data_IF_191296148832
#
_entry.id   IF_191296148832
#
_cell.length_a   1.000
_cell.length_b   1.000
_cell.length_c   1.000
_cell.angle_alpha   90.00
_cell.angle_beta   90.00
_cell.angle_gamma   90.00
#
_symmetry.space_group_name_H-M   'P 1'
#
loop_
_entity.id
_entity.type
_entity.pdbx_description
1 polymer ?
#
# COMPACT_ATOMS: atom_id res chain seq x y z
N UNK A 1 25.19 -9.59 -54.59
CA UNK A 1 24.66 -9.22 -53.39
C UNK A 1 24.66 -9.85 -52.01
N UNK A 2 25.76 -9.68 -51.40
CA UNK A 2 26.14 -10.99 -50.22
C UNK A 2 26.84 -9.80 -49.15
N UNK A 3 26.17 -9.52 -48.37
CA UNK A 3 27.02 -8.55 -47.09
C UNK A 3 25.92 -7.95 -46.57
N UNK A 4 25.11 -7.82 -45.93
CA UNK A 4 24.29 -7.68 -45.13
C UNK A 4 23.92 -7.86 -43.39
N UNK A 5 24.49 -9.20 -43.05
CA UNK A 5 23.75 -10.09 -42.17
C UNK A 5 24.44 -10.36 -41.13
N UNK A 6 25.51 -9.71 -40.58
CA UNK A 6 26.65 -9.69 -39.75
C UNK A 6 26.21 -8.41 -38.66
N UNK A 7 25.76 -7.70 -38.10
CA UNK A 7 25.65 -6.90 -37.53
C UNK A 7 24.51 -6.34 -36.81
N UNK A 8 23.19 -7.08 -37.03
CA UNK A 8 22.34 -7.31 -36.74
C UNK A 8 21.79 -8.51 -35.59
N UNK A 9 22.31 -9.10 -35.50
CA UNK A 9 22.41 -10.51 -34.03
C UNK A 9 23.52 -10.15 -33.20
N UNK A 10 24.22 -9.27 -33.01
CA UNK A 10 25.16 -9.10 -31.68
C UNK A 10 24.68 -7.73 -30.71
N UNK A 11 24.09 -6.77 -31.26
CA UNK A 11 22.72 -6.10 -30.39
C UNK A 11 21.92 -7.27 -29.79
N UNK A 12 21.43 -8.36 -30.14
CA UNK A 12 20.29 -8.96 -29.54
C UNK A 12 20.60 -9.98 -27.78
N UNK A 13 21.82 -9.95 -27.75
CA UNK A 13 22.54 -10.96 -27.37
C UNK A 13 22.38 -10.63 -25.24
N UNK A 14 22.14 -9.12 -25.11
CA UNK A 14 21.71 -8.89 -23.60
C UNK A 14 20.18 -8.87 -23.40
N UNK A 15 19.76 -9.73 -22.73
CA UNK A 15 18.55 -10.06 -21.86
C UNK A 15 19.02 -9.29 -20.57
N UNK A 16 20.20 -9.14 -20.54
CA UNK A 16 20.67 -8.59 -19.27
C UNK A 16 20.41 -6.90 -19.13
N UNK A 17 20.51 -6.03 -20.08
CA UNK A 17 20.39 -4.91 -20.18
C UNK A 17 18.94 -4.46 -20.57
N UNK A 18 17.95 -4.98 -20.96
CA UNK A 18 16.01 -4.82 -21.00
C UNK A 18 16.14 -4.88 -19.46
N UNK A 19 16.38 -5.88 -18.80
CA UNK A 19 16.08 -6.06 -17.19
C UNK A 19 16.76 -5.30 -16.60
N UNK A 20 17.80 -4.33 -16.77
CA UNK A 20 18.81 -3.42 -15.65
C UNK A 20 17.72 -2.12 -16.36
N UNK A 21 17.40 -1.92 -17.10
CA UNK A 21 17.14 -0.54 -17.47
C UNK A 21 15.35 -0.35 -17.09
N UNK A 22 14.78 -1.64 -17.15
CA UNK A 22 13.10 -1.49 -16.49
C UNK A 22 13.55 -1.53 -15.31
N UNK A 23 14.34 -2.59 -14.43
CA UNK A 23 14.25 -2.34 -12.92
C UNK A 23 14.93 -0.78 -12.68
N UNK A 24 15.73 0.11 -13.60
CA UNK A 24 15.70 1.61 -13.48
C UNK A 24 14.30 1.73 -14.22
N UNK A 25 13.68 2.04 -14.86
CA UNK A 25 12.61 2.65 -15.12
C UNK A 25 11.52 2.37 -14.37
N UNK A 26 11.10 1.25 -14.22
CA UNK A 26 9.85 1.51 -12.30
C UNK A 26 11.13 2.26 -11.51
N UNK A 27 11.96 1.84 -10.51
CA UNK A 27 12.72 2.70 -10.38
C UNK A 27 12.71 4.01 -10.19
N UNK A 28 12.62 4.62 -11.69
CA UNK A 28 12.41 5.90 -12.05
C UNK A 28 11.22 6.86 -11.91
N UNK A 29 9.97 5.82 -12.07
CA UNK A 29 8.64 5.96 -11.56
C UNK A 29 8.82 6.00 -10.14
N UNK A 30 9.59 5.26 -9.12
CA UNK A 30 9.76 5.53 -7.84
C UNK A 30 10.26 7.02 -7.83
N UNK A 31 11.85 7.67 -8.28
CA UNK A 31 12.33 8.40 -8.07
C UNK A 31 11.66 9.65 -8.22
N UNK A 32 10.82 9.37 -9.15
CA UNK A 32 9.82 11.19 -10.18
C UNK A 32 8.80 11.50 -9.02
N UNK A 33 8.49 10.78 -8.54
CA UNK A 33 7.22 10.62 -6.92
C UNK A 33 8.16 11.81 -6.12
N UNK A 34 9.14 12.79 -6.11
CA UNK A 34 9.51 13.25 -5.11
C UNK A 34 9.14 14.57 -4.81
N UNK A 35 8.23 15.33 -5.23
CA UNK A 35 7.06 16.25 -4.91
C UNK A 35 5.68 16.29 -4.53
N UNK A 36 5.49 15.14 -3.81
CA UNK A 36 4.25 15.21 -2.95
C UNK A 36 4.22 15.20 -1.76
N UNK A 37 2.99 16.24 -0.73
CA UNK A 37 2.63 16.09 -0.36
C UNK A 37 1.72 15.85 0.67
N UNK A 38 1.48 14.92 1.03
CA UNK A 38 -0.09 14.30 1.09
C UNK A 38 -0.49 14.48 2.43
N UNK A 39 -1.10 15.67 2.90
CA UNK A 39 -2.06 15.90 3.87
C UNK A 39 -3.41 14.89 4.25
N UNK A 40 -3.25 13.89 4.85
CA UNK A 40 -4.05 13.13 5.23
C UNK A 40 -4.94 13.27 6.60
N UNK A 41 -5.63 14.16 6.54
CA UNK A 41 -6.40 14.59 8.06
C UNK A 41 -7.30 13.26 7.89
N UNK A 42 -6.91 12.61 9.29
CA UNK A 42 -7.49 11.26 9.97
C UNK A 42 -8.14 11.86 11.06
N UNK A 43 -9.38 12.25 11.30
CA UNK A 43 -10.75 12.64 11.80
C UNK A 43 -11.11 11.39 11.84
N UNK A 44 -10.97 10.51 12.54
CA UNK A 44 -11.74 9.17 12.45
C UNK A 44 -12.01 8.39 14.32
N UNK A 45 -13.33 8.29 14.37
CA UNK A 45 -13.22 8.04 16.19
C UNK A 45 -13.45 6.63 16.31
N UNK A 46 -12.71 6.71 17.43
CA UNK A 46 -12.33 5.03 17.67
C UNK A 46 -14.01 5.04 18.40
N UNK A 47 -14.10 3.57 17.68
CA UNK A 47 -15.70 3.16 18.41
C UNK A 47 -15.85 2.54 19.51
N UNK A 48 -17.37 2.03 20.33
CA UNK A 48 -17.58 2.49 21.48
C UNK A 48 -17.05 0.65 22.14
N UNK A 49 -16.66 0.54 23.31
CA UNK A 49 -15.73 -0.32 24.05
C UNK A 49 -17.57 -1.10 24.44
N UNK A 50 -17.45 -2.08 23.77
CA UNK A 50 -19.05 -2.96 24.01
C UNK A 50 -19.08 -3.41 24.99
N UNK A 51 -19.42 -2.60 26.76
CA UNK A 51 -19.48 -2.75 27.94
C UNK A 51 -19.27 -1.93 29.09
N UNK A 52 -18.41 -0.57 28.01
CA UNK A 52 -18.25 0.54 28.79
C UNK A 52 -19.49 1.39 28.15
N UNK A 53 -20.22 2.17 29.56
CA UNK A 53 -20.88 3.19 28.63
C UNK A 53 -20.62 4.62 28.97
N UNK A 54 -19.01 4.63 28.70
CA UNK A 54 -18.13 6.19 28.27
C UNK A 54 -18.05 6.02 26.70
N UNK A 55 -18.91 7.25 26.37
CA UNK A 55 -18.36 7.77 25.14
C UNK A 55 -17.46 8.54 25.07
N UNK A 56 -16.37 7.45 25.06
CA UNK A 56 -15.24 8.45 24.92
C UNK A 56 -14.74 8.98 23.16
N UNK A 57 -15.50 10.20 23.51
CA UNK A 57 -15.32 11.30 22.25
C UNK A 57 -13.77 11.01 21.77
N UNK A 58 -13.44 10.42 20.36
CA UNK A 58 -11.84 10.48 20.24
C UNK A 58 -11.07 11.84 20.51
N UNK A 59 -9.93 11.97 20.86
CA UNK A 59 -9.44 12.96 20.83
C UNK A 59 -8.95 13.67 19.06
N UNK A 60 -9.20 14.78 18.52
CA UNK A 60 -9.10 15.03 17.36
C UNK A 60 -7.72 15.21 17.15
N UNK A 61 -7.04 14.76 16.28
CA UNK A 61 -5.91 13.98 16.04
C UNK A 61 -5.48 14.19 14.38
N UNK A 62 -4.36 15.44 14.28
CA UNK A 62 -4.24 15.74 12.90
C UNK A 62 -3.18 15.31 12.57
N UNK A 63 -2.90 14.55 11.57
CA UNK A 63 -1.81 13.27 10.69
C UNK A 63 -1.23 13.66 9.73
N UNK A 64 -0.31 14.01 9.07
CA UNK A 64 0.32 13.44 7.68
C UNK A 64 1.23 13.10 7.42
N UNK A 65 1.57 12.74 5.96
CA UNK A 65 2.73 11.90 5.59
C UNK A 65 3.18 12.61 4.61
N UNK A 66 4.69 12.85 5.14
CA UNK A 66 5.50 13.41 4.11
C UNK A 66 6.63 12.16 3.92
N UNK A 67 6.85 12.46 2.28
CA UNK A 67 8.32 11.40 2.01
C UNK A 67 9.26 11.38 2.47
N UNK A 68 9.79 10.82 2.53
CA UNK A 68 11.10 10.75 3.75
C UNK A 68 11.91 11.55 3.07
N UNK A 69 12.54 11.74 1.23
CA UNK A 69 13.12 12.06 0.31
C UNK A 69 12.61 13.60 0.16
N UNK A 70 11.60 13.83 0.50
CA UNK A 70 11.35 15.10 0.63
C UNK A 70 11.76 16.18 1.57
N UNK A 71 13.41 16.46 1.42
CA UNK A 71 13.80 17.28 2.08
C UNK A 71 13.66 18.78 2.74
N UNK A 72 13.21 19.38 1.11
CA UNK A 72 12.78 21.00 1.03
C UNK A 72 11.33 20.95 1.64
N UNK A 73 10.57 19.79 1.64
CA UNK A 73 9.29 19.82 2.62
C UNK A 73 9.31 20.16 4.31
N UNK A 74 10.16 18.94 4.37
CA UNK A 74 11.11 18.49 5.64
C UNK A 74 11.11 20.12 6.44
N UNK A 75 12.13 20.33 5.64
CA UNK A 75 13.19 21.17 6.16
C UNK A 75 12.10 22.52 6.40
N UNK A 76 10.87 22.93 5.59
CA UNK A 76 10.25 23.67 5.55
C UNK A 76 9.24 23.68 6.79
N UNK A 77 8.65 22.42 7.16
CA UNK A 77 7.84 22.02 8.14
C UNK A 77 8.19 21.97 9.24
N UNK A 78 9.35 20.98 9.19
CA UNK A 78 10.53 20.93 10.85
C UNK A 78 10.81 22.19 11.27
N UNK A 79 11.35 23.02 10.40
CA UNK A 79 11.83 24.33 11.29
C UNK A 79 11.76 25.67 12.20
N UNK A 80 9.76 25.04 12.20
CA UNK A 80 9.24 26.03 13.19
C UNK A 80 9.28 27.28 12.92
N UNK A 81 9.64 28.19 11.92
CA UNK A 81 10.42 29.51 11.67
C UNK A 81 9.35 30.65 11.72
N UNK A 82 7.78 30.63 11.90
CA UNK A 82 6.89 31.17 11.98
C UNK A 82 6.47 31.24 13.50
N UNK A 83 7.00 32.18 14.50
CA UNK A 83 6.90 32.56 15.50
C UNK A 83 5.43 32.34 16.30
N UNK A 84 5.35 30.93 16.60
CA UNK A 84 3.91 30.27 16.84
C UNK A 84 2.51 30.63 16.19
N UNK A 85 2.57 30.96 15.11
CA UNK A 85 1.62 31.35 13.98
C UNK A 85 1.33 29.95 13.36
N UNK A 86 2.34 28.81 12.91
CA UNK A 86 2.20 27.63 12.31
C UNK A 86 2.34 26.65 13.13
N UNK A 87 1.71 25.32 12.73
CA UNK A 87 1.14 24.20 13.45
C UNK A 87 2.54 23.98 13.72
N UNK A 88 2.85 23.13 14.95
CA UNK A 88 4.23 22.20 14.68
C UNK A 88 4.13 20.83 14.43
N UNK A 89 5.11 20.38 13.91
CA UNK A 89 5.01 19.05 13.13
C UNK A 89 6.18 17.85 13.85
N UNK A 90 5.27 16.86 14.59
CA UNK A 90 6.06 16.26 15.29
C UNK A 90 5.95 15.03 15.07
N UNK A 91 7.31 14.20 14.73
CA UNK A 91 7.46 13.12 13.93
C UNK A 91 7.10 12.03 14.83
N UNK A 92 6.02 11.13 14.49
CA UNK A 92 4.87 9.99 14.98
C UNK A 92 6.04 8.85 14.55
N UNK A 93 6.04 8.21 13.20
CA UNK A 93 6.71 7.00 13.00
C UNK A 93 7.41 7.26 11.47
N UNK A 94 8.42 6.26 11.17
CA UNK A 94 8.19 5.93 9.32
C UNK A 94 7.22 5.09 8.80
N UNK A 95 6.90 5.23 7.85
CA UNK A 95 6.21 4.39 7.58
C UNK A 95 6.29 3.69 5.96
N UNK A 96 6.45 2.06 6.05
CA UNK A 96 6.43 1.81 4.52
C UNK A 96 5.47 1.86 3.15
N UNK A 97 5.25 2.13 2.68
CA UNK A 97 4.36 1.82 1.79
C UNK A 97 5.07 1.04 0.25
N UNK A 98 5.26 -0.52 0.32
CA UNK A 98 5.41 -1.25 -0.31
C UNK A 98 4.96 -1.43 -1.72
N UNK A 99 5.32 -0.85 -3.00
CA UNK A 99 4.74 -0.85 -4.25
C UNK A 99 5.21 -2.52 -4.78
N UNK A 100 4.22 -3.22 -4.90
CA UNK A 100 4.10 -4.37 -5.40
C UNK A 100 3.69 -4.56 -7.12
N UNK A 101 4.60 -4.96 -8.16
CA UNK A 101 4.06 -5.25 -9.26
C UNK A 101 3.59 -6.03 -9.68
N UNK A 102 2.59 -5.92 -9.73
CA UNK A 102 1.41 -7.32 -10.30
C UNK A 102 1.58 -7.98 -11.64
N UNK A 103 2.31 -7.37 -13.01
CA UNK A 103 2.42 -7.77 -13.98
C UNK A 103 4.02 -7.33 -13.94
N UNK A 104 4.79 -7.86 -15.45
CA UNK A 104 6.20 -7.73 -15.30
C UNK A 104 6.43 -8.45 -17.20
N UNK A 105 7.57 -8.15 -17.46
CA UNK A 105 7.42 -8.36 -18.98
C UNK A 105 8.24 -9.49 -19.45
N UNK A 106 7.55 -10.37 -18.68
CA UNK A 106 7.86 -12.19 -19.14
C UNK A 106 7.93 -13.23 -17.99
N UNK A 107 8.16 -14.57 -18.14
CA UNK A 107 7.76 -15.57 -17.51
C UNK A 107 9.03 -15.33 -16.06
N UNK A 108 10.19 -14.76 -16.46
CA UNK A 108 11.00 -15.04 -15.62
C UNK A 108 11.40 -13.26 -14.33
N UNK A 109 10.30 -12.29 -14.59
CA UNK A 109 9.90 -11.23 -13.72
C UNK A 109 10.05 -12.06 -12.25
N UNK A 110 11.10 -10.80 -11.47
CA UNK A 110 11.29 -12.11 -9.90
C UNK A 110 10.04 -12.25 -9.24
N UNK A 111 10.76 -14.02 -9.61
CA UNK A 111 9.87 -14.74 -9.08
C UNK A 111 9.98 -15.16 -7.59
N UNK A 112 11.14 -14.56 -7.38
CA UNK A 112 12.19 -14.35 -5.96
C UNK A 112 10.83 -14.37 -4.98
N UNK A 113 10.82 -15.48 -4.17
CA UNK A 113 10.03 -15.58 -2.79
C UNK A 113 8.56 -16.50 -3.04
N UNK A 114 8.40 -17.00 -4.34
CA UNK A 114 6.88 -17.72 -4.51
C UNK A 114 7.40 -19.20 -3.82
N UNK A 115 7.38 -19.23 -2.16
CA UNK A 115 6.82 -20.13 -1.57
C UNK A 115 5.06 -20.00 -1.43
N UNK A 116 4.20 -21.10 -2.86
CA UNK A 116 3.17 -20.63 -2.58
C UNK A 116 3.02 -20.82 -1.31
N UNK A 117 1.84 -19.90 -0.78
CA UNK A 117 0.94 -20.42 0.53
C UNK A 117 0.41 -21.61 0.80
N UNK A 118 0.70 -22.64 1.70
CA UNK A 118 0.05 -24.00 1.80
C UNK A 118 -1.62 -23.71 1.38
N UNK A 119 -2.05 -24.60 0.47
CA UNK A 119 -2.99 -24.47 -0.63
C UNK A 119 -4.40 -24.54 0.71
N UNK A 120 -5.15 -24.12 0.66
CA UNK A 120 -6.08 -24.61 1.59
C UNK A 120 -6.48 -23.22 3.36
N UNK A 121 -5.12 -22.55 3.26
CA UNK A 121 -5.12 -21.83 4.43
C UNK A 121 -5.89 -20.34 4.39
N UNK A 122 -5.63 -19.88 3.11
CA UNK A 122 -6.23 -18.62 2.52
C UNK A 122 -7.56 -18.51 2.04
N UNK A 123 -8.56 -18.11 2.20
CA UNK A 123 -10.02 -18.54 1.78
C UNK A 123 -10.76 -16.60 1.48
N UNK A 124 -11.59 -16.35 0.66
CA UNK A 124 -12.32 -15.38 0.59
C UNK A 124 -13.49 -15.20 1.34
N UNK A 125 -13.08 -14.13 2.46
CA UNK A 125 -14.25 -14.12 3.25
C UNK A 125 -16.10 -13.94 2.89
N UNK A 126 -16.84 -14.07 3.44
CA UNK A 126 -18.36 -14.26 3.30
C UNK A 126 -19.06 -13.32 4.30
N UNK A 127 -20.07 -12.96 3.86
CA UNK A 127 -21.16 -12.14 4.74
C UNK A 127 -21.15 -13.06 6.37
N UNK A 128 -20.88 -14.32 6.22
CA UNK A 128 -21.33 -15.20 7.61
C UNK A 128 -20.08 -14.56 8.57
N UNK A 129 -18.81 -14.48 7.81
CA UNK A 129 -17.73 -14.28 8.56
C UNK A 129 -17.80 -12.65 9.36
N UNK A 130 -18.30 -11.88 8.76
CA UNK A 130 -18.91 -10.75 8.97
C UNK A 130 -18.52 -10.63 10.93
N UNK A 131 -18.84 -11.25 11.83
CA UNK A 131 -18.88 -10.91 12.88
C UNK A 131 -17.17 -11.23 13.59
N UNK A 132 -17.01 -12.26 13.03
CA UNK A 132 -15.48 -12.64 12.79
C UNK A 132 -14.34 -11.75 12.77
N UNK A 133 -14.53 -10.67 11.45
CA UNK A 133 -13.59 -9.95 11.00
C UNK A 133 -14.29 -8.56 12.28
N UNK A 134 -14.90 -8.58 12.28
CA UNK A 134 -14.66 -7.06 13.37
C UNK A 134 -14.57 -7.47 14.69
N UNK A 135 -14.54 -8.94 15.28
CA UNK A 135 -13.71 -8.97 16.19
C UNK A 135 -12.27 -8.83 16.47
N UNK A 136 -12.01 -9.38 15.13
CA UNK A 136 -10.39 -9.75 14.95
C UNK A 136 -9.94 -8.14 14.82
N UNK A 137 -10.46 -6.96 14.24
CA UNK A 137 -10.13 -5.61 13.91
C UNK A 137 -10.45 -4.93 15.45
N UNK A 138 -11.25 -5.41 16.30
CA UNK A 138 -11.15 -5.05 17.70
C UNK A 138 -10.41 -5.24 18.55
N UNK A 139 -10.09 -7.05 18.75
CA UNK A 139 -9.17 -7.12 19.05
C UNK A 139 -7.44 -6.35 18.74
N UNK A 140 -7.49 -6.56 17.20
CA UNK A 140 -6.08 -5.62 16.70
C UNK A 140 -6.11 -4.12 17.42
N UNK A 141 -6.97 -3.28 17.01
CA UNK A 141 -7.34 -2.13 18.07
C UNK A 141 -7.33 -1.53 19.16
N UNK A 142 -7.33 -3.04 19.66
CA UNK A 142 -6.63 -2.92 21.14
C UNK A 142 -5.58 -3.45 21.48
N UNK A 143 -4.71 -3.59 20.24
CA UNK A 143 -3.14 -3.82 20.71
C UNK A 143 -2.40 -2.43 19.66
N UNK A 144 -2.99 -1.80 18.60
CA UNK A 144 -2.24 -1.33 17.77
C UNK A 144 -2.87 0.32 17.72
N UNK A 145 -1.91 1.14 17.95
CA UNK A 145 -2.49 2.78 18.11
C UNK A 145 -3.22 3.47 16.47
N UNK A 146 -4.12 4.13 16.39
CA UNK A 146 -4.35 4.23 15.10
C UNK A 146 -5.34 3.35 14.12
N UNK A 147 -5.35 1.84 14.92
CA UNK A 147 -6.70 0.88 14.22
C UNK A 147 -7.85 1.72 13.57
N UNK A 148 -7.98 1.26 12.68
CA UNK A 148 -9.87 1.50 12.34
C UNK A 148 -10.77 0.94 13.11
N UNK A 149 -11.39 1.54 14.04
CA UNK A 149 -12.51 1.08 14.40
C UNK A 149 -14.02 0.75 12.82
N UNK A 150 -14.12 -0.38 12.60
CA UNK A 150 -15.15 -0.57 11.97
C UNK A 150 -16.03 -1.14 12.49
N UNK A 151 -17.57 -1.08 11.51
CA UNK A 151 -19.13 -0.97 12.28
C UNK A 151 -19.67 -2.15 10.97
N UNK A 152 -20.53 -3.08 11.31
CA UNK A 152 -21.10 -4.00 10.44
C UNK A 152 -21.36 -3.12 8.67
N UNK A 153 -22.03 -1.87 8.83
CA UNK A 153 -22.08 -1.07 8.03
C UNK A 153 -21.04 -0.46 7.01
N UNK A 154 -19.84 -0.80 7.44
CA UNK A 154 -18.80 -0.04 6.34
C UNK A 154 -18.57 -1.24 5.31
N UNK A 155 -18.89 -2.63 5.44
CA UNK A 155 -18.31 -3.66 5.03
C UNK A 155 -19.90 -3.96 3.89
N UNK A 156 -21.21 -3.94 4.59
CA UNK A 156 -22.41 -4.22 3.88
C UNK A 156 -23.47 -3.17 3.13
N UNK A 157 -22.38 -1.73 3.07
CA UNK A 157 -22.73 -0.70 2.09
C UNK A 157 -21.65 -0.31 1.46
N UNK A 158 -21.17 -0.74 0.22
CA UNK A 158 -20.19 -0.57 -0.24
C UNK A 158 -20.21 1.00 -1.04
N UNK A 159 -21.47 1.36 -0.96
CA UNK A 159 -21.45 2.80 -2.16
C UNK A 159 -21.32 3.91 -1.18
N UNK A 160 -21.46 4.03 0.21
CA UNK A 160 -21.84 4.66 0.92
C UNK A 160 -21.00 5.14 2.16
N UNK A 161 -20.36 3.81 2.57
CA UNK A 161 -19.28 4.03 3.34
C UNK A 161 -17.96 4.18 3.81
N UNK A 162 -17.15 4.27 4.52
CA UNK A 162 -16.23 5.14 5.03
C UNK A 162 -14.60 3.30 3.85
N UNK A 163 -15.34 2.51 3.63
CA UNK A 163 -14.63 1.61 2.68
C UNK A 163 -15.53 1.10 1.40
N UNK A 164 -15.83 2.59 0.92
CA UNK A 164 -16.62 2.23 -0.58
C UNK A 164 -15.40 1.82 -1.51
N UNK A 165 -16.50 0.96 -2.41
CA UNK A 165 -15.67 0.19 -3.41
C UNK A 165 -14.66 -1.46 -2.56
N UNK A 166 -15.34 -1.49 -0.99
CA UNK A 166 -14.23 -2.84 -0.69
C UNK A 166 -15.59 -3.48 -0.12
N UNK A 167 -16.17 -4.61 -0.40
CA UNK A 167 -16.88 -5.62 0.10
C UNK A 167 -16.10 -6.59 0.92
N UNK A 168 -17.19 -7.29 1.26
CA UNK A 168 -16.29 -8.44 2.39
C UNK A 168 -15.88 -9.67 1.64
N UNK A 169 -16.41 -10.05 0.11
CA UNK A 169 -16.10 -11.26 -0.59
C UNK A 169 -14.66 -10.44 -1.44
N UNK A 170 -14.43 -9.40 -1.55
CA UNK A 170 -12.97 -9.04 -1.60
C UNK A 170 -11.90 -8.92 -0.89
N UNK A 171 -11.79 -9.68 0.54
CA UNK A 171 -11.57 -10.11 1.67
C UNK A 171 -10.74 -11.41 1.35
N UNK A 172 -9.78 -11.45 2.09
CA UNK A 172 -8.81 -12.99 2.02
C UNK A 172 -9.08 -12.93 3.38
N UNK A 173 -8.87 -14.07 4.35
CA UNK A 173 -8.64 -14.09 5.84
C UNK A 173 -7.94 -15.86 5.84
N UNK A 174 -7.79 -15.71 7.05
CA UNK A 174 -6.86 -17.13 7.28
C UNK A 174 -7.59 -17.97 8.90
N UNK A 175 -7.85 -18.98 8.43
CA UNK A 175 -8.69 -19.51 9.77
C UNK A 175 -7.66 -20.75 10.56
N UNK A 176 -7.56 -20.98 11.43
CA UNK A 176 -7.29 -22.04 12.68
C UNK A 176 -8.31 -22.23 13.36
N UNK A 177 -8.27 -23.62 13.70
CA UNK A 177 -9.61 -23.79 15.08
C UNK A 177 -10.84 -23.23 14.97
N UNK A 178 -11.29 -22.80 13.36
CA UNK A 178 -12.64 -22.33 12.90
C UNK A 178 -12.96 -20.75 13.42
N UNK A 179 -11.37 -20.15 13.86
CA UNK A 179 -11.53 -19.17 14.26
C UNK A 179 -10.60 -17.89 13.03
N UNK A 180 -11.15 -16.89 12.79
CA UNK A 180 -10.45 -16.22 12.24
C UNK A 180 -9.16 -15.22 13.16
N UNK A 181 -8.17 -15.59 12.03
CA UNK A 181 -6.98 -15.24 12.62
C UNK A 181 -6.16 -14.09 12.04
N UNK A 182 -6.58 -13.86 10.64
CA UNK A 182 -5.97 -12.59 9.63
C UNK A 182 -6.72 -12.34 9.05
N UNK A 183 -7.18 -11.22 8.82
CA UNK A 183 -7.50 -10.77 7.25
C UNK A 183 -7.05 -9.80 6.56
N UNK A 184 -7.06 -9.42 5.00
CA UNK A 184 -6.66 -8.22 4.30
C UNK A 184 -7.72 -8.21 3.22
N UNK A 185 -8.39 -6.59 3.33
CA UNK A 185 -8.71 -5.85 1.73
C UNK A 185 -8.18 -6.18 0.50
N UNK A 186 -8.38 -6.70 -0.28
CA UNK A 186 -8.13 -6.32 -2.15
C UNK A 186 -8.72 -4.95 -2.29
N UNK A 187 -8.69 -3.98 -2.25
CA UNK A 187 -9.26 -2.42 -2.39
C UNK A 187 -8.98 -2.19 -4.01
N UNK A 188 -9.75 -2.24 -4.75
CA UNK A 188 -9.79 -1.10 -6.01
C UNK A 188 -10.49 0.46 -5.86
N UNK A 189 -9.37 1.42 -5.70
CA UNK A 189 -9.89 2.61 -5.17
C UNK A 189 -10.14 3.09 -5.96
N UNK A 190 -9.93 3.02 -7.59
CA UNK A 190 -9.84 3.62 -9.03
C UNK A 190 -11.05 4.67 -9.04
N UNK A 191 -12.16 4.15 -8.69
CA UNK A 191 -13.39 5.00 -8.79
C UNK A 191 -13.68 6.05 -8.09
N UNK A 192 -12.98 6.36 -7.04
CA UNK A 192 -12.95 7.65 -6.25
C UNK A 192 -11.29 7.91 -5.92
N UNK A 193 -10.28 7.48 -5.95
CA UNK A 193 -8.71 7.94 -6.31
C UNK A 193 -8.74 7.59 -7.44
N UNK A 194 -7.73 8.24 -8.82
CA UNK A 194 -7.35 7.93 -9.54
C UNK A 194 -5.60 8.52 -9.54
N UNK A 195 -4.85 7.55 -10.36
CA UNK A 195 -3.47 8.04 -10.15
C UNK A 195 -3.52 8.36 -11.68
N UNK A 196 -3.06 9.25 -12.23
CA UNK A 196 -3.14 9.65 -13.55
C UNK A 196 -1.79 9.74 -13.96
N UNK A 197 -0.85 9.34 -15.03
CA UNK A 197 0.41 9.92 -15.54
C UNK A 197 0.32 11.55 -15.95
N UNK A 198 0.58 12.29 -15.06
CA UNK A 198 0.63 13.59 -15.50
C UNK A 198 1.96 13.91 -16.75
N UNK A 199 3.43 13.17 -16.68
CA UNK A 199 4.49 13.40 -17.52
C UNK A 199 5.28 12.52 -17.33
N UNK A 200 5.44 11.93 -18.59
CA UNK A 200 6.66 10.92 -18.64
C UNK A 200 8.10 11.55 -18.88
N UNK A 201 8.99 10.81 -18.37
CA UNK A 201 10.33 11.47 -18.41
C UNK A 201 11.02 11.36 -19.82
N UNK A 202 11.88 11.91 -20.69
CA UNK A 202 11.88 11.07 -21.95
C UNK A 202 12.62 9.85 -22.44
N UNK A 203 13.46 9.38 -21.83
CA UNK A 203 14.21 8.17 -21.46
C UNK A 203 13.31 7.03 -21.20
N UNK A 204 12.25 7.45 -20.40
CA UNK A 204 10.62 6.29 -20.00
C UNK A 204 9.66 6.10 -21.38
N UNK A 205 9.96 7.64 -21.90
CA UNK A 205 8.66 7.55 -22.63
C UNK A 205 9.65 6.93 -24.11
N UNK A 206 10.59 6.95 -24.09
CA UNK A 206 11.77 6.28 -25.44
C UNK A 206 11.24 4.95 -25.05
N UNK A 207 11.45 4.36 -23.95
CA UNK A 207 11.11 3.04 -23.23
C UNK A 207 9.34 2.40 -23.40
N UNK A 208 8.56 3.32 -23.35
CA UNK A 208 7.53 2.71 -23.19
C UNK A 208 7.30 2.94 -25.08
N UNK A 209 7.90 3.69 -26.00
CA UNK A 209 7.44 3.57 -27.68
C UNK A 209 8.05 2.33 -28.18
N UNK A 210 9.63 1.95 -27.73
CA UNK A 210 10.37 0.26 -28.07
C UNK A 210 9.01 -0.70 -27.11
N UNK A 211 8.80 -0.21 -26.47
CA UNK A 211 8.01 -1.67 -25.73
C UNK A 211 6.86 -1.86 -26.99
N UNK A 212 6.16 -0.56 -27.20
CA UNK A 212 4.80 -0.81 -27.61
C UNK A 212 5.01 -1.48 -29.04
N UNK A 213 6.19 -1.16 -29.93
CA UNK A 213 6.37 -1.43 -30.94
C UNK A 213 6.71 -2.89 -31.29
N UNK A 214 7.51 -3.70 -29.80
CA UNK A 214 7.54 -4.87 -29.71
C UNK A 214 6.30 -5.74 -29.36
N UNK A 215 5.06 -5.04 -28.78
CA UNK A 215 4.39 -5.33 -28.48
C UNK A 215 3.68 -7.34 -28.09
N UNK A 216 4.10 -7.64 -29.53
CA UNK A 216 3.90 -9.35 -30.23
C UNK A 216 4.53 -9.78 -30.02
N UNK A 217 6.06 -9.37 -29.44
CA UNK A 217 6.86 -10.39 -28.45
C UNK A 217 7.08 -10.23 -26.82
N UNK A 218 6.84 -8.53 -26.10
CA UNK A 218 7.07 -8.43 -24.96
C UNK A 218 5.47 -8.26 -24.22
N UNK A 219 4.50 -8.51 -24.66
CA UNK A 219 3.28 -8.27 -24.45
C UNK A 219 2.55 -6.80 -24.15
N UNK A 220 1.86 -6.37 -22.86
CA UNK A 220 1.62 -5.31 -23.22
C UNK A 220 2.43 -4.61 -22.03
N UNK A 221 2.41 -3.39 -22.24
CA UNK A 221 3.28 -2.70 -21.73
C UNK A 221 2.77 -2.11 -20.30
N UNK A 222 3.48 -2.45 -19.23
CA UNK A 222 3.19 -1.74 -18.15
C UNK A 222 3.68 -0.36 -17.54
N UNK A 223 3.97 0.12 -18.19
CA UNK A 223 3.64 1.65 -18.40
C UNK A 223 2.97 2.58 -18.84
N UNK A 224 1.93 3.04 -18.10
CA UNK A 224 0.69 3.72 -18.75
C UNK A 224 1.13 4.83 -19.49
N UNK A 225 0.28 5.63 -20.72
CA UNK A 225 0.38 7.01 -20.95
C UNK A 225 0.76 8.01 -20.15
N UNK A 226 0.82 8.88 -20.54
CA UNK A 226 0.72 10.48 -20.57
C UNK A 226 -1.04 10.56 -20.45
N UNK A 227 -1.83 10.96 -19.18
CA UNK A 227 -3.17 11.09 -19.56
C UNK A 227 -3.60 9.46 -19.42
N UNK A 228 -3.02 8.51 -19.23
CA UNK A 228 -3.45 6.98 -18.76
C UNK A 228 -3.38 6.71 -17.41
N UNK A 229 -4.79 6.39 -16.85
CA UNK A 229 -4.94 5.98 -15.61
C UNK A 229 -3.95 4.58 -15.09
N UNK A 230 -3.21 4.66 -13.88
CA UNK A 230 -2.79 3.64 -13.34
C UNK A 230 -3.78 2.44 -12.77
N UNK A 231 -3.33 1.43 -13.09
CA UNK A 231 -4.07 0.16 -12.60
C UNK A 231 -3.72 -0.56 -11.43
N UNK A 232 -4.26 -0.05 -10.21
CA UNK A 232 -3.84 0.11 -8.40
C UNK A 232 -4.82 -0.70 -8.17
N UNK A 233 -4.05 -1.87 -6.98
CA UNK A 233 -5.20 -2.17 -5.81
C UNK A 233 -4.44 -1.63 -4.53
N UNK A 234 -5.25 -1.36 -3.22
CA UNK A 234 -4.77 -1.35 -1.99
C UNK A 234 -5.13 -2.33 -1.15
N UNK A 235 -3.85 -3.05 -0.38
CA UNK A 235 -3.99 -3.85 0.32
C UNK A 235 -4.33 -3.48 1.39
N UNK A 236 -5.56 -3.01 2.00
CA UNK A 236 -5.74 -2.47 3.25
C UNK A 236 -7.67 -2.73 3.32
N UNK A 237 -8.34 -2.47 4.48
CA UNK A 237 -8.14 -3.10 5.66
C UNK A 237 -7.24 -4.10 5.91
N UNK A 238 -6.02 -4.10 6.96
CA UNK A 238 -5.58 -5.63 7.60
C UNK A 238 -5.47 -5.67 8.90
N UNK A 239 -5.61 -6.86 9.45
CA UNK A 239 -5.83 -6.97 10.73
C UNK A 239 -5.26 -8.26 11.01
N UNK A 240 -4.13 -8.78 11.79
CA UNK A 240 -3.41 -10.13 12.45
C UNK A 240 -3.45 -10.08 13.98
N UNK A 241 -4.06 -11.13 14.45
CA UNK A 241 -4.37 -11.53 15.78
C UNK A 241 -3.01 -10.96 16.74
N UNK A 242 -2.89 -10.01 17.52
CA UNK A 242 -2.00 -9.69 17.87
C UNK A 242 -0.74 -10.92 18.51
N UNK A 243 0.41 -10.89 18.01
CA UNK A 243 1.39 -11.95 18.39
C UNK A 243 1.61 -12.97 16.94
N UNK A 244 0.71 -13.09 16.52
CA UNK A 244 0.36 -13.94 15.10
C UNK A 244 1.39 -13.17 14.04
N UNK A 245 1.68 -12.27 14.12
CA UNK A 245 1.68 -10.91 12.76
C UNK A 245 2.98 -11.70 11.73
N UNK A 246 4.13 -12.38 12.16
CA UNK A 246 5.28 -12.29 11.79
C UNK A 246 5.33 -13.70 11.03
N UNK A 247 3.96 -14.61 11.26
CA UNK A 247 3.23 -16.19 10.80
C UNK A 247 2.34 -15.83 9.64
N UNK A 248 1.44 -14.91 10.09
CA UNK A 248 0.24 -15.38 9.08
C UNK A 248 0.73 -14.42 8.15
N UNK A 249 0.79 -12.94 8.36
CA UNK A 249 0.90 -11.82 7.36
C UNK A 249 1.67 -12.21 6.18
N UNK A 250 3.14 -13.11 6.35
CA UNK A 250 3.60 -13.08 5.13
C UNK A 250 2.64 -14.00 3.89
N UNK A 251 1.89 -14.95 4.34
CA UNK A 251 1.16 -15.53 3.88
C UNK A 251 0.25 -15.43 3.42
N UNK A 252 -0.86 -14.44 4.28
CA UNK A 252 -2.04 -13.54 3.71
C UNK A 252 -1.95 -12.54 2.73
N UNK A 253 -0.28 -11.81 2.78
CA UNK A 253 0.11 -10.94 1.89
C UNK A 253 0.32 -11.61 -0.06
N UNK A 254 1.20 -13.01 0.27
CA UNK A 254 1.39 -13.50 -0.47
C UNK A 254 -0.08 -13.83 -1.51
N UNK A 255 -0.88 -14.43 -0.62
CA UNK A 255 -2.12 -14.44 -1.66
C UNK A 255 -3.02 -13.73 -2.00
N UNK A 256 -3.20 -12.39 -1.11
CA UNK A 256 -3.69 -11.23 -1.68
C UNK A 256 -2.79 -10.53 -3.22
N UNK A 257 -1.46 -10.71 -3.12
CA UNK A 257 -0.76 -10.38 -4.13
C UNK A 257 -1.32 -11.37 -5.62
N UNK A 258 -1.48 -12.40 -5.72
CA UNK A 258 -2.04 -13.34 -6.00
C UNK A 258 -3.25 -13.07 -6.35
N UNK A 259 -4.26 -12.93 -6.19
CA UNK A 259 -5.82 -12.58 -5.97
C UNK A 259 -5.70 -11.25 -6.90
N UNK A 260 -5.23 -10.28 -6.03
CA UNK A 260 -4.80 -9.10 -7.21
C UNK A 260 -4.43 -9.19 -8.37
N UNK A 261 -3.25 -10.35 -8.88
CA UNK A 261 -2.72 -10.32 -10.12
C UNK A 261 -3.79 -10.92 -11.49
N UNK A 262 -4.76 -12.01 -10.57
CA UNK A 262 -5.74 -12.42 -10.85
C UNK A 262 -6.78 -11.02 -11.39
N UNK A 263 -7.21 -10.46 -10.57
CA UNK A 263 -8.37 -9.12 -11.03
C UNK A 263 -7.59 -8.38 -12.16
N UNK A 264 -6.44 -8.41 -12.61
CA UNK A 264 -5.80 -7.62 -13.58
C UNK A 264 -5.08 -6.58 -12.95
N UNK A 265 -4.86 -6.09 -12.00
CA UNK A 265 -4.01 -4.98 -11.66
C UNK A 265 -2.79 -4.83 -12.10
N UNK A 266 -2.49 -3.73 -12.44
CA UNK A 266 -0.41 -3.25 -12.31
C UNK A 266 0.52 -3.36 -11.06
N UNK A 267 -0.18 -2.71 -10.42
CA UNK A 267 0.58 -2.89 -9.04
C UNK A 267 -0.45 -3.08 -7.80
N UNK A 268 -0.02 -3.65 -7.05
CA UNK A 268 -0.95 -3.16 -5.23
C UNK A 268 0.30 -2.46 -4.34
N UNK A 269 -0.43 -2.01 -3.39
CA UNK A 269 -0.01 -1.17 -2.90
C UNK A 269 -0.08 -1.87 -1.20
N UNK A 270 0.76 -1.90 -0.28
CA UNK A 270 0.56 -2.07 0.89
C UNK A 270 1.35 -1.63 2.20
N UNK A 271 0.74 -0.86 2.95
CA UNK A 271 1.10 0.18 3.88
C UNK A 271 1.31 -0.30 5.48
N UNK A 272 2.94 -0.32 6.21
CA UNK A 272 2.95 -0.76 7.11
C UNK A 272 3.81 0.12 7.61
N UNK A 273 3.83 0.37 9.56
CA UNK A 273 4.95 1.43 10.10
C UNK A 273 5.83 0.59 10.66
N UNK A 274 7.10 1.25 10.30
CA UNK A 274 8.11 0.66 10.53
C UNK A 274 8.76 -0.24 11.85
N UNK A 275 8.10 0.07 13.16
CA UNK A 275 8.30 -0.55 14.23
C UNK A 275 7.10 -1.41 14.34
N UNK A 276 5.95 -1.82 13.42
CA UNK A 276 5.00 -2.95 13.53
C UNK A 276 5.63 -4.37 12.81
N UNK A 277 4.87 -5.20 13.91
CA UNK A 277 5.94 -6.71 13.69
C UNK A 277 5.77 -7.55 12.12
N UNK A 278 4.60 -6.65 11.34
CA UNK A 278 3.72 -6.89 10.47
C UNK A 278 5.25 -6.61 9.42
N UNK A 279 5.55 -5.70 9.44
CA UNK A 279 6.99 -5.20 8.17
C UNK A 279 7.61 -6.16 7.51
N UNK A 280 7.82 -7.14 8.56
CA UNK A 280 8.38 -8.36 7.61
C UNK A 280 8.00 -9.43 6.94
N UNK A 281 6.28 -8.73 6.66
CA UNK A 281 6.04 -9.88 5.66
C UNK A 281 6.47 -9.38 4.59
N UNK A 282 6.34 -7.79 3.75
CA UNK A 282 6.98 -7.85 2.62
C UNK A 282 8.37 -8.50 2.68
N UNK A 283 9.34 -9.05 3.03
CA UNK A 283 9.97 -10.25 2.71
C UNK A 283 9.47 -11.13 1.58
N UNK A 284 7.70 -11.19 1.98
CA UNK A 284 7.37 -12.57 1.41
C UNK A 284 6.96 -12.26 -0.69
N UNK A 285 7.55 -11.65 -0.44
CA UNK A 285 6.69 -10.38 -2.29
C UNK A 285 8.06 -9.27 -2.59
N UNK A 286 8.23 -9.47 -3.99
CA UNK A 286 9.19 -8.70 -4.74
C UNK A 286 8.26 -7.37 -4.14
N UNK A 287 8.68 -6.47 -3.73
CA UNK A 287 8.61 -4.60 -3.71
C UNK A 287 9.50 -3.48 -3.61
N UNK A 288 8.99 -2.39 -4.15
CA UNK A 288 9.60 -1.07 -4.09
C UNK A 288 9.24 -0.44 -2.89
N UNK A 289 10.07 -0.30 -2.02
CA UNK A 289 10.06 0.38 -0.95
C UNK A 289 9.54 2.13 -1.22
N UNK A 290 8.96 3.02 -0.49
CA UNK A 290 8.29 3.87 -0.68
C UNK A 290 8.16 4.43 0.90
N UNK A 291 9.10 5.43 1.49
CA UNK A 291 9.19 5.42 2.83
C UNK A 291 8.30 7.14 3.00
N UNK A 292 7.47 7.10 3.68
CA UNK A 292 7.10 8.35 4.36
C UNK A 292 7.62 8.48 5.96
N UNK A 293 7.73 10.06 6.30
CA UNK A 293 7.11 10.13 7.64
C UNK A 293 5.94 10.63 8.47
N UNK A 294 5.65 10.00 9.51
CA UNK A 294 3.99 10.43 9.63
C UNK A 294 4.36 11.49 11.06
N UNK A 295 3.91 12.35 10.62
CA UNK A 295 3.61 13.40 11.89
C UNK A 295 2.39 13.64 12.18
N UNK A 296 2.17 14.32 13.48
CA UNK A 296 1.42 14.81 13.88
C UNK A 296 1.20 16.66 13.74
N UNK A 297 0.42 16.59 12.87
CA UNK A 297 0.43 18.21 12.86
C UNK A 297 -0.44 18.50 14.11
N UNK A 298 0.45 19.46 15.19
CA UNK A 298 -0.42 20.17 15.96
C UNK A 298 -0.39 21.62 16.16
N UNK A 299 -1.28 22.13 15.84
CA UNK A 299 -1.70 23.85 16.31
C UNK A 299 -1.67 24.29 17.26
N UNK A 300 -1.02 25.71 17.84
CA UNK A 300 -0.82 26.38 19.17
C UNK A 300 -2.02 26.15 19.95
N UNK A 301 -3.52 25.73 19.58
CA UNK A 301 -4.81 26.03 20.19
C UNK A 301 -5.29 24.09 20.60
N UNK A 302 -4.20 23.20 20.48
CA UNK A 302 -4.41 21.96 19.83
C UNK A 302 -3.76 21.25 20.81
N UNK A 303 -4.02 20.57 22.20
CA UNK A 303 -3.00 19.26 22.55
C UNK A 303 -2.47 18.25 21.50
N UNK A 304 -1.06 17.87 22.17
CA UNK A 304 -0.39 16.86 21.20
C UNK A 304 -0.84 15.63 22.20
N UNK A 305 -1.55 14.69 21.17
CA UNK A 305 -1.67 13.30 21.57
C UNK A 305 -0.44 12.48 21.62
N UNK A 306 -0.37 12.25 23.29
CA UNK A 306 1.22 11.39 23.40
C UNK A 306 0.33 10.10 22.85
N UNK A 307 1.75 9.73 21.55
CA UNK A 307 1.86 8.31 21.50
C UNK A 307 2.11 7.65 22.38
N UNK A 308 1.90 6.47 23.01
CA UNK A 308 2.42 5.56 23.44
C UNK A 308 3.36 4.22 22.93
N UNK A 309 4.14 3.53 23.66
CA UNK A 309 4.97 2.89 23.24
C UNK A 309 4.10 1.69 22.26
N UNK A 310 3.40 1.97 21.73
CA UNK A 310 2.54 0.73 21.46
C UNK A 310 2.64 0.98 19.78
N UNK A 311 2.48 0.17 18.73
CA UNK A 311 2.72 0.19 17.65
C UNK A 311 1.75 0.68 16.79
N UNK A 312 2.26 1.64 16.06
CA UNK A 312 1.17 2.78 15.17
C UNK A 312 0.65 1.55 13.91
N UNK A 313 -0.75 1.39 13.44
CA UNK A 313 -1.38 1.06 12.54
C UNK A 313 -1.93 2.18 11.83
N UNK A 314 -1.92 2.31 10.38
CA UNK A 314 -2.81 3.68 10.20
C UNK A 314 -3.17 2.45 8.76
N UNK A 315 -4.87 2.68 8.78
CA UNK A 315 -5.72 2.09 7.58
C UNK A 315 -5.11 3.53 6.22
N UNK A 316 -5.26 2.86 5.24
CA UNK A 316 -5.45 3.99 4.28
C UNK A 316 -4.61 5.33 3.99
N UNK A 317 -3.24 5.09 5.06
CA UNK A 317 -2.14 5.99 4.20
C UNK A 317 -1.02 5.08 3.13
N UNK A 318 -1.72 4.24 2.27
CA UNK A 318 -1.34 3.31 1.60
C UNK A 318 -1.08 3.97 0.11
N UNK A 319 -2.23 4.38 -0.28
CA UNK A 319 -2.50 4.70 -1.13
C UNK A 319 -2.28 6.85 -1.45
N UNK A 320 -1.03 6.58 -1.51
CA UNK A 320 -0.53 8.17 -2.21
C UNK A 320 -0.03 8.34 -3.46
#
# INVERSE_FOLDING_TARGET
MQHWQGWVFDLFASAGLVEKYLISAICIISVFCRKFVAVLIFSKGIGPCVGCSIRINPVPLTLTSILEDNRSAREVLESQRADGAMPSYRKVSRFLTALIPLRGPGARWPQRYRKTAEPGLVRRLTAADLPQLLDLFNDFGGRYEGAPAFVAADFLEPMSGSLAGLDIDSMLGIFENSRLMAAIGIWNQQSYKQIVVSHLCPPLLATRNIWQAGRAIWGSCPVPAVGEQVDSVLLDPWAVRPGCERRMLPILLSAAVCEARQRGGAFAAFGVAEKNPAINAVNSVFFLPYWSIIYQVCWPETSAYEFTDRHLQLANLGAL
#
